data_IF_883115504763
#
_entry.id   IF_883115504763
#
_cell.length_a   1.000
_cell.length_b   1.000
_cell.length_c   1.000
_cell.angle_alpha   90.00
_cell.angle_beta   90.00
_cell.angle_gamma   90.00
#
_symmetry.space_group_name_H-M   'P 1'
#
loop_
_entity.id
_entity.type
_entity.pdbx_description
1 polymer ?
#
# COMPACT_ATOMS: atom_id res chain seq x y z
N UNK A 1 8.69 22.26 -19.47
CA UNK A 1 8.85 21.20 -18.76
C UNK A 1 8.99 20.67 -16.95
N UNK A 2 9.04 21.44 -16.45
CA UNK A 2 8.72 21.65 -14.77
C UNK A 2 7.46 20.64 -14.30
N UNK A 3 6.31 21.53 -14.83
CA UNK A 3 5.06 20.97 -14.69
C UNK A 3 4.88 19.49 -15.44
N UNK A 4 5.39 18.97 -16.49
CA UNK A 4 5.15 17.66 -16.39
C UNK A 4 6.09 16.49 -16.10
N UNK A 5 7.28 16.70 -15.38
CA UNK A 5 7.80 16.46 -14.31
C UNK A 5 7.63 16.12 -13.21
N UNK A 6 6.59 17.14 -12.87
CA UNK A 6 6.46 17.17 -11.36
C UNK A 6 4.73 15.94 -11.49
N UNK A 7 3.87 15.94 -12.30
CA UNK A 7 2.74 15.07 -13.02
C UNK A 7 3.41 14.43 -12.75
N UNK A 8 4.06 13.50 -13.74
CA UNK A 8 4.50 12.04 -13.75
C UNK A 8 5.34 11.50 -12.50
N UNK A 9 6.16 12.22 -11.74
CA UNK A 9 6.29 11.71 -10.46
C UNK A 9 4.70 11.32 -9.82
N UNK A 10 4.06 12.44 -9.13
CA UNK A 10 2.32 11.97 -8.79
C UNK A 10 1.89 10.96 -9.38
N UNK A 11 1.86 10.75 -10.61
CA UNK A 11 1.07 9.70 -11.28
C UNK A 11 1.78 8.34 -11.43
N UNK A 12 3.00 7.97 -11.08
CA UNK A 12 3.84 7.06 -10.82
C UNK A 12 3.53 6.48 -9.16
N UNK A 13 3.74 7.50 -8.74
CA UNK A 13 3.49 7.11 -7.18
C UNK A 13 1.81 6.85 -6.82
N UNK A 14 0.56 7.42 -7.57
CA UNK A 14 -0.43 6.96 -7.70
C UNK A 14 -0.77 5.30 -7.97
N UNK A 15 0.11 5.28 -9.08
CA UNK A 15 0.27 3.89 -9.63
C UNK A 15 0.64 2.75 -8.97
N UNK A 16 1.93 3.24 -8.22
CA UNK A 16 2.24 2.23 -7.22
C UNK A 16 1.45 1.45 -6.29
N UNK A 17 0.71 2.87 -5.59
CA UNK A 17 -0.06 2.86 -4.58
C UNK A 17 -1.11 2.35 -4.97
N UNK A 18 -1.97 2.49 -6.08
CA UNK A 18 -3.23 1.36 -6.64
C UNK A 18 -2.78 -0.34 -6.86
N UNK A 19 -1.54 0.04 -7.35
CA UNK A 19 -1.04 -1.81 -7.30
C UNK A 19 -0.90 -1.97 -6.20
N UNK A 20 -0.79 -2.00 -4.93
CA UNK A 20 -0.47 -2.42 -3.55
C UNK A 20 -1.93 -2.54 -3.19
N UNK A 21 -2.81 -1.57 -2.96
CA UNK A 21 -3.49 -1.60 -2.70
C UNK A 21 -5.79 -1.58 -3.08
N UNK A 22 -5.92 -2.57 -3.50
CA UNK A 22 -7.29 -2.91 -4.54
C UNK A 22 -7.56 -1.86 -4.18
N UNK A 23 -8.66 -1.36 -2.48
CA UNK A 23 -9.27 -0.34 -2.10
C UNK A 23 -9.12 0.76 -3.41
N UNK A 24 -8.12 1.46 -3.86
CA UNK A 24 -7.99 2.50 -4.55
C UNK A 24 -8.20 2.17 -5.98
N UNK A 25 -8.13 1.32 -6.70
CA UNK A 25 -8.53 0.90 -8.27
C UNK A 25 -9.71 0.89 -9.02
N UNK A 26 -11.08 0.84 -7.83
CA UNK A 26 -12.47 1.18 -8.07
C UNK A 26 -12.99 2.60 -7.96
N UNK A 27 -13.38 2.81 -7.72
CA UNK A 27 -14.45 3.82 -7.89
C UNK A 27 -14.66 3.59 -6.47
N UNK A 28 -15.24 4.53 -5.32
CA UNK A 28 -15.65 4.65 -4.04
C UNK A 28 -16.62 5.10 -4.11
N UNK A 29 -17.68 4.46 -3.39
CA UNK A 29 -18.99 5.27 -3.00
C UNK A 29 -18.67 6.06 -1.44
N UNK A 30 -17.96 5.52 -0.75
CA UNK A 30 -17.38 6.80 0.72
C UNK A 30 -17.74 8.33 0.28
N UNK A 31 -18.38 8.71 1.54
CA UNK A 31 -18.00 10.21 1.37
C UNK A 31 -16.68 11.11 1.22
N UNK A 32 -16.20 12.01 0.55
CA UNK A 32 -14.84 12.43 0.13
C UNK A 32 -13.84 12.46 1.68
N UNK A 33 -14.42 12.44 2.69
CA UNK A 33 -13.64 12.51 3.88
C UNK A 33 -13.43 11.42 4.27
N UNK A 34 -13.77 10.57 3.81
CA UNK A 34 -13.29 8.71 3.75
C UNK A 34 -12.50 8.56 3.26
N UNK A 35 -12.91 9.09 1.60
CA UNK A 35 -11.47 8.99 0.71
C UNK A 35 -10.25 9.93 0.61
N UNK A 36 -10.53 10.57 1.84
CA UNK A 36 -9.05 11.47 1.81
C UNK A 36 -8.53 10.74 3.16
N UNK A 37 -9.09 10.08 3.74
CA UNK A 37 -8.53 9.12 5.00
C UNK A 37 -7.98 8.14 4.69
N UNK A 38 -8.98 7.05 3.83
CA UNK A 38 -8.52 5.77 3.45
C UNK A 38 -7.08 6.10 2.41
N UNK A 39 -6.60 7.22 1.70
CA UNK A 39 -5.60 7.17 0.50
C UNK A 39 -4.56 7.48 1.86
N UNK A 40 -5.02 8.46 2.24
CA UNK A 40 -3.40 9.07 3.54
C UNK A 40 -3.12 8.03 4.68
N UNK A 41 -4.20 6.66 4.99
CA UNK A 41 -3.91 5.47 5.84
C UNK A 41 -3.13 4.50 4.61
N UNK A 42 -3.27 4.05 3.57
CA UNK A 42 -2.27 3.74 2.44
C UNK A 42 -1.67 4.25 2.06
N UNK A 43 -1.25 5.42 2.29
CA UNK A 43 0.37 6.47 2.02
C UNK A 43 1.10 5.74 3.46
N UNK A 44 0.85 5.89 4.45
CA UNK A 44 1.25 5.76 5.89
C UNK A 44 1.61 4.36 5.93
N UNK A 45 0.72 3.28 5.88
CA UNK A 45 1.00 1.81 5.80
C UNK A 45 2.03 1.50 4.64
N UNK A 46 1.94 2.15 3.55
CA UNK A 46 3.04 2.02 2.39
C UNK A 46 4.40 2.50 2.77
N UNK A 47 4.58 3.62 3.77
CA UNK A 47 5.85 3.99 3.75
C UNK A 47 6.35 3.41 5.45
N UNK A 48 5.79 2.90 6.06
CA UNK A 48 5.83 1.85 7.60
C UNK A 48 6.08 0.94 6.72
N UNK A 49 5.77 -0.17 5.73
CA UNK A 49 6.07 -1.44 5.13
C UNK A 49 7.41 -1.47 4.63
N UNK A 50 7.48 -0.25 3.77
CA UNK A 50 8.92 0.22 3.20
C UNK A 50 10.31 0.37 3.91
N UNK A 51 9.91 1.36 5.21
CA UNK A 51 10.73 1.43 6.47
C UNK A 51 11.33 0.25 7.22
N UNK A 52 10.46 -0.82 7.31
CA UNK A 52 10.60 -1.38 8.49
C UNK A 52 11.06 -2.73 7.70
N UNK A 53 11.11 -3.19 6.68
CA UNK A 53 11.09 -4.20 5.29
C UNK A 53 11.91 -3.16 4.32
N UNK A 54 13.22 -3.44 4.33
CA UNK A 54 14.01 -3.47 3.21
C UNK A 54 13.75 -4.22 2.05
N UNK A 55 14.00 -5.48 2.17
CA UNK A 55 13.67 -6.65 1.18
C UNK A 55 12.62 -7.03 0.88
N UNK A 56 11.37 -6.29 1.01
CA UNK A 56 10.55 -6.71 0.32
C UNK A 56 10.10 -5.69 -1.28
N UNK A 57 10.80 -6.11 -2.02
CA UNK A 57 10.77 -6.06 -3.29
C UNK A 57 9.14 -6.74 -4.05
N UNK A 58 8.19 -5.72 -4.03
CA UNK A 58 7.22 -5.76 -4.61
C UNK A 58 7.98 -4.98 -5.62
N UNK A 59 8.22 -5.90 -6.39
CA UNK A 59 8.57 -5.36 -7.72
C UNK A 59 7.23 -4.12 -7.97
N UNK A 60 7.67 -3.20 -8.47
CA UNK A 60 7.00 -1.96 -8.73
C UNK A 60 6.68 -2.57 -10.30
N UNK A 61 6.85 -3.01 -11.13
CA UNK A 61 6.76 -3.83 -12.19
C UNK A 61 5.07 -3.38 -12.79
N UNK A 62 4.98 -2.07 -12.83
CA UNK A 62 3.92 -1.17 -13.54
C UNK A 62 4.69 -1.24 -14.99
N UNK A 63 4.47 -1.93 -15.95
CA UNK A 63 5.10 -2.01 -17.01
C UNK A 63 4.22 -0.86 -17.60
N UNK A 64 4.80 -0.41 -18.48
CA UNK A 64 4.68 1.19 -19.01
C UNK A 64 3.06 0.64 -20.14
N UNK A 65 2.15 0.15 -19.63
CA UNK A 65 1.16 -0.41 -20.10
C UNK A 65 0.69 1.17 -20.82
N UNK A 66 0.84 1.81 -21.99
CA UNK A 66 0.12 2.94 -22.82
C UNK A 66 -1.33 2.83 -22.38
N UNK A 67 -1.59 3.38 -22.05
CA UNK A 67 -3.29 4.58 -22.10
C UNK A 67 -4.44 4.21 -23.87
N UNK A 68 -4.22 3.22 -24.20
CA UNK A 68 -5.29 2.29 -25.22
C UNK A 68 -5.90 1.05 -24.62
N UNK A 69 -7.49 1.75 -24.82
CA UNK A 69 -8.76 1.50 -24.34
C UNK A 69 -8.33 -0.61 -24.78
N UNK A 70 -8.08 -1.41 -23.67
CA UNK A 70 -8.35 -2.34 -23.48
C UNK A 70 -8.68 -3.09 -22.27
N UNK A 71 -10.08 -3.41 -22.41
CA UNK A 71 -11.01 -4.24 -22.15
C UNK A 71 -10.10 -5.54 -21.65
N UNK A 72 -8.93 -5.77 -20.40
CA UNK A 72 -8.79 -6.70 -20.43
C UNK A 72 -9.21 -7.31 -19.10
N UNK A 73 -9.82 -8.51 -18.81
CA UNK A 73 -10.31 -9.14 -17.73
C UNK A 73 -9.47 -8.31 -16.27
N UNK A 74 -9.79 -7.72 -15.22
CA UNK A 74 -9.39 -7.30 -14.22
C UNK A 74 -8.50 -8.95 -13.26
N UNK A 75 -7.18 -8.50 -13.72
CA UNK A 75 -6.78 -10.23 -13.17
C UNK A 75 -7.13 -9.86 -11.75
N UNK A 76 -8.60 -10.57 -10.52
CA UNK A 76 -9.29 -10.28 -9.53
C UNK A 76 -7.72 -10.90 -8.87
N UNK A 77 -7.38 -9.74 -7.87
CA UNK A 77 -6.25 -10.20 -6.86
C UNK A 77 -7.14 -11.28 -6.14
N UNK A 78 -6.84 -12.83 -6.53
CA UNK A 78 -7.62 -13.34 -5.63
C UNK A 78 -7.14 -13.82 -4.46
N UNK A 79 -6.16 -13.40 -3.92
CA UNK A 79 -5.20 -13.59 -2.98
C UNK A 79 -4.01 -12.81 -2.75
N UNK A 80 -3.60 -11.81 -1.76
CA UNK A 80 -2.21 -11.47 -1.05
C UNK A 80 -1.95 -12.89 0.16
N UNK A 81 -1.41 -13.81 -0.03
CA UNK A 81 -0.87 -14.70 0.98
C UNK A 81 0.18 -13.35 2.05
N UNK A 82 -0.35 -13.67 3.11
CA UNK A 82 0.92 -13.26 3.90
C UNK A 82 2.00 -14.61 4.66
N UNK A 83 3.17 -14.11 3.92
CA UNK A 83 3.81 -14.63 4.30
C UNK A 83 4.44 -15.16 6.01
N UNK A 84 4.66 -16.40 5.91
CA UNK A 84 4.73 -16.92 7.60
C UNK A 84 5.81 -15.85 8.34
N UNK A 85 6.88 -14.92 7.59
CA UNK A 85 7.39 -14.14 7.83
C UNK A 85 6.79 -12.76 8.67
N UNK A 86 5.75 -12.41 7.83
CA UNK A 86 4.93 -11.28 8.26
C UNK A 86 4.06 -11.93 9.40
N UNK A 87 3.57 -12.92 9.37
CA UNK A 87 2.77 -13.40 10.66
C UNK A 87 3.44 -13.28 11.90
N UNK A 88 4.95 -14.08 11.83
CA UNK A 88 5.89 -14.15 13.10
C UNK A 88 6.27 -12.53 13.57
N UNK A 89 6.38 -11.90 12.11
CA UNK A 89 6.91 -10.00 12.74
C UNK A 89 6.02 -9.57 13.66
N UNK A 90 4.54 -9.56 12.99
CA UNK A 90 3.37 -9.14 13.61
C UNK A 90 3.22 -9.72 15.38
N UNK A 91 3.29 -11.16 15.07
CA UNK A 91 3.18 -11.50 16.32
C UNK A 91 4.07 -10.68 17.84
N UNK A 92 5.58 -11.07 17.56
CA UNK A 92 6.49 -10.75 18.01
C UNK A 92 6.19 -9.23 18.50
N UNK A 93 6.10 -8.30 17.37
CA UNK A 93 5.62 -6.80 17.80
C UNK A 93 4.59 -6.55 18.52
N UNK A 94 3.50 -7.49 18.54
CA UNK A 94 2.32 -7.44 19.76
C UNK A 94 2.83 -7.66 20.93
N UNK A 95 3.88 -8.69 21.00
CA UNK A 95 4.36 -9.52 22.52
C UNK A 95 4.84 -8.18 22.81
N UNK A 96 5.85 -7.63 22.21
CA UNK A 96 6.91 -6.50 22.63
C UNK A 96 5.74 -4.98 22.95
N UNK A 97 4.50 -4.57 22.23
CA UNK A 97 3.99 -3.57 22.78
C UNK A 97 3.52 -4.04 24.47
N UNK A 98 3.09 -5.04 23.90
CA UNK A 98 2.06 -5.85 25.43
C UNK A 98 2.82 -5.91 26.22
N UNK A 99 4.42 -6.14 26.72
CA UNK A 99 5.21 -6.09 27.50
C UNK A 99 5.69 -5.18 28.02
N UNK A 100 5.65 -3.96 27.07
CA UNK A 100 6.33 -2.69 27.64
C UNK A 100 4.72 -2.29 27.76
N UNK A 101 3.74 -2.41 27.98
CA UNK A 101 2.78 -1.70 28.57
C UNK A 101 2.30 -2.57 29.90
N UNK A 102 2.89 -3.49 30.31
CA UNK A 102 2.98 -4.25 31.67
C UNK A 102 3.96 -3.29 32.37
N UNK A 103 5.20 -3.64 32.11
CA UNK A 103 6.26 -3.10 32.49
C UNK A 103 5.44 -1.02 32.90
N UNK A 104 4.88 -0.59 32.56
CA UNK A 104 4.51 0.74 32.41
C UNK A 104 3.37 0.93 33.26
N UNK A 105 2.78 -0.44 33.65
CA UNK A 105 1.18 -0.09 34.48
C UNK A 105 1.89 -0.89 35.95
N UNK A 106 3.09 -1.62 36.13
CA UNK A 106 3.26 -1.88 37.28
C UNK A 106 3.82 -0.62 38.46
#
# INVERSE_FOLDING_TARGET
MKHSSARNVIERAFGVLKGRWAILRGRSYYPIGVQCRTILACCLLHNLINREMKNFDIEDNIDEVDSTHATTVVDDIHYIETSNEWSQWRDDLAEEMFTEWELRNQ
#
